data_IF_001972123244
#
_entry.id   IF_001972123244
#
_cell.length_a   1.000
_cell.length_b   1.000
_cell.length_c   1.000
_cell.angle_alpha   90.00
_cell.angle_beta   90.00
_cell.angle_gamma   90.00
#
_symmetry.space_group_name_H-M   'P 1'
#
loop_
_entity.id
_entity.type
_entity.pdbx_description
1 polymer ?
#
# COMPACT_ATOMS: atom_id res chain seq x y z
N UNK A 1 8.09 -13.98 -20.03
CA UNK A 1 7.29 -12.50 -20.07
C UNK A 1 6.46 -13.50 -18.48
N UNK A 2 5.32 -14.40 -18.89
CA UNK A 2 5.31 -15.20 -17.59
C UNK A 2 5.35 -15.08 -16.38
N UNK A 3 6.63 -14.98 -16.58
CA UNK A 3 7.20 -15.55 -15.45
C UNK A 3 7.66 -14.36 -14.47
N UNK A 4 8.02 -13.43 -14.99
CA UNK A 4 7.81 -11.93 -14.27
C UNK A 4 6.77 -11.56 -13.66
N UNK A 5 5.66 -11.86 -14.77
CA UNK A 5 4.38 -11.15 -14.05
C UNK A 5 3.87 -12.37 -12.80
N UNK A 6 4.13 -13.77 -13.04
CA UNK A 6 4.28 -14.54 -11.71
C UNK A 6 4.85 -14.36 -10.29
N UNK A 7 6.06 -13.90 -10.30
CA UNK A 7 6.98 -13.93 -9.49
C UNK A 7 6.98 -12.26 -9.26
N UNK A 8 6.69 -11.26 -10.53
CA UNK A 8 6.74 -10.21 -9.98
C UNK A 8 8.09 -9.51 -9.69
N UNK A 9 9.47 -10.23 -10.29
CA UNK A 9 10.98 -9.77 -10.31
C UNK A 9 10.61 -8.50 -11.53
N UNK A 10 12.02 -8.19 -10.67
CA UNK A 10 12.16 -6.66 -12.07
C UNK A 10 12.64 -7.88 -13.10
N UNK A 11 12.16 -7.24 -14.65
CA UNK A 11 12.87 -7.34 -16.31
C UNK A 11 14.26 -8.40 -16.54
N UNK A 12 15.38 -7.54 -15.38
CA UNK A 12 17.00 -7.71 -15.45
C UNK A 12 17.04 -8.79 -14.92
N UNK A 13 16.45 -9.22 -13.87
CA UNK A 13 16.93 -10.01 -13.02
C UNK A 13 15.87 -11.72 -13.33
N UNK A 14 15.22 -11.58 -14.92
CA UNK A 14 15.13 -13.24 -14.92
C UNK A 14 15.81 -13.96 -16.00
N UNK A 15 15.68 -15.01 -14.90
CA UNK A 15 16.67 -16.23 -15.30
C UNK A 15 16.71 -16.07 -16.75
N UNK A 16 18.33 -16.56 -17.18
CA UNK A 16 18.64 -16.45 -18.72
C UNK A 16 18.39 -17.33 -18.97
N UNK A 17 17.40 -18.69 -18.95
CA UNK A 17 17.11 -20.19 -19.56
C UNK A 17 16.10 -19.51 -20.40
N UNK A 18 15.23 -17.98 -19.73
CA UNK A 18 13.98 -18.04 -20.33
C UNK A 18 14.45 -16.84 -22.03
N UNK A 19 16.04 -16.46 -21.54
CA UNK A 19 16.35 -15.77 -23.16
C UNK A 19 16.32 -14.61 -22.89
N UNK A 20 16.83 -13.33 -23.44
CA UNK A 20 17.62 -12.02 -23.10
C UNK A 20 15.99 -11.08 -22.94
N UNK A 21 16.32 -10.71 -21.35
CA UNK A 21 15.11 -9.67 -20.84
C UNK A 21 14.61 -8.53 -21.63
N UNK A 22 14.92 -8.04 -22.24
CA UNK A 22 14.91 -6.51 -22.98
C UNK A 22 14.58 -7.29 -24.52
N UNK A 23 14.70 -8.08 -24.80
CA UNK A 23 13.70 -8.67 -26.12
C UNK A 23 12.18 -9.33 -25.72
N UNK A 24 12.43 -9.68 -24.48
CA UNK A 24 11.09 -10.55 -23.97
C UNK A 24 10.04 -8.88 -23.45
N UNK A 25 10.78 -8.68 -22.63
CA UNK A 25 10.05 -7.24 -22.42
C UNK A 25 9.25 -6.38 -23.43
N UNK A 26 10.18 -5.79 -24.97
CA UNK A 26 9.26 -5.17 -25.65
C UNK A 26 8.31 -5.93 -26.16
N UNK A 27 8.61 -7.42 -26.89
CA UNK A 27 7.57 -8.57 -26.56
C UNK A 27 6.34 -7.96 -25.85
N UNK A 28 6.39 -8.09 -24.51
CA UNK A 28 5.15 -7.99 -23.77
C UNK A 28 5.08 -6.83 -23.45
N UNK A 29 5.44 -5.35 -24.02
CA UNK A 29 5.02 -3.97 -24.52
C UNK A 29 4.03 -4.04 -25.77
N UNK A 30 4.55 -4.36 -26.70
CA UNK A 30 4.03 -5.02 -27.97
C UNK A 30 2.53 -5.11 -27.85
N UNK A 31 2.91 -6.58 -26.96
CA UNK A 31 1.03 -7.08 -26.88
C UNK A 31 0.20 -6.27 -26.04
N UNK A 32 1.20 -5.77 -24.91
CA UNK A 32 -0.03 -4.81 -24.32
C UNK A 32 -0.47 -3.79 -25.13
N UNK A 33 0.21 -3.35 -25.65
CA UNK A 33 0.08 -2.05 -27.08
C UNK A 33 -0.79 -2.70 -28.10
N UNK A 34 -1.23 -3.99 -28.51
CA UNK A 34 -1.55 -4.17 -29.46
C UNK A 34 -3.03 -5.22 -28.59
N UNK A 35 -3.05 -5.09 -27.30
CA UNK A 35 -4.40 -5.87 -27.08
C UNK A 35 -4.10 -7.01 -27.00
N UNK A 36 -3.49 -7.48 -26.96
CA UNK A 36 -2.96 -8.91 -26.92
C UNK A 36 -3.70 -9.89 -25.50
N UNK A 37 -2.95 -9.14 -24.72
CA UNK A 37 -3.49 -9.76 -23.20
C UNK A 37 -4.73 -9.75 -23.00
N UNK A 38 -5.66 -8.76 -23.23
CA UNK A 38 -6.81 -9.23 -23.50
C UNK A 38 -7.96 -9.81 -24.05
N UNK A 39 -7.61 -10.26 -25.02
CA UNK A 39 -7.71 -11.63 -26.19
C UNK A 39 -7.54 -12.79 -25.73
N UNK A 40 -6.04 -12.99 -25.21
CA UNK A 40 -5.68 -13.84 -24.28
C UNK A 40 -6.21 -14.56 -23.00
N UNK A 41 -6.74 -12.84 -22.24
CA UNK A 41 -7.18 -13.43 -21.35
C UNK A 41 -9.06 -13.94 -21.05
N UNK A 42 -9.79 -13.14 -22.30
CA UNK A 42 -10.97 -13.61 -22.99
C UNK A 42 -11.51 -14.82 -23.46
N UNK A 43 -10.45 -15.47 -23.97
CA UNK A 43 -10.51 -16.91 -24.50
C UNK A 43 -10.18 -17.97 -23.49
N UNK A 44 -8.88 -17.44 -22.29
CA UNK A 44 -8.78 -18.71 -21.13
C UNK A 44 -10.27 -18.61 -20.74
N UNK A 45 -10.81 -17.64 -20.52
CA UNK A 45 -12.27 -17.16 -19.44
C UNK A 45 -13.35 -18.23 -20.50
N UNK A 46 -13.12 -18.30 -22.15
CA UNK A 46 -13.96 -18.92 -22.62
C UNK A 46 -13.99 -20.55 -22.57
N UNK A 47 -12.86 -20.44 -22.49
CA UNK A 47 -12.21 -22.57 -22.54
C UNK A 47 -12.13 -22.87 -21.13
N UNK A 48 -12.79 -21.95 -20.04
CA UNK A 48 -12.94 -22.36 -18.38
C UNK A 48 -12.04 -22.70 -17.69
N UNK A 49 -10.78 -22.32 -17.76
CA UNK A 49 -9.53 -22.80 -17.67
C UNK A 49 -8.71 -21.38 -16.43
N UNK A 50 -10.11 -20.85 -16.13
CA UNK A 50 -10.00 -19.21 -15.50
C UNK A 50 -10.02 -19.59 -13.69
N UNK A 51 -10.58 -20.53 -13.19
CA UNK A 51 -11.28 -20.91 -12.01
C UNK A 51 -10.82 -20.35 -10.94
N UNK A 52 -9.11 -20.46 -10.98
CA UNK A 52 -8.65 -20.45 -9.77
C UNK A 52 -7.54 -19.49 -9.70
N UNK A 53 -7.65 -18.75 -11.16
CA UNK A 53 -6.12 -17.58 -11.36
C UNK A 53 -6.66 -15.98 -11.39
N UNK A 54 -8.11 -15.72 -11.80
CA UNK A 54 -8.64 -14.25 -12.22
C UNK A 54 -8.33 -13.75 -10.44
N UNK A 55 -9.09 -14.46 -9.20
CA UNK A 55 -8.75 -14.11 -7.58
C UNK A 55 -7.48 -13.12 -7.72
N UNK A 56 -6.41 -13.73 -8.35
CA UNK A 56 -4.84 -13.49 -7.89
C UNK A 56 -4.43 -12.02 -8.74
N UNK A 57 -5.42 -11.27 -9.84
CA UNK A 57 -5.29 -10.21 -10.38
C UNK A 57 -5.05 -9.37 -9.56
N UNK A 58 -6.20 -8.72 -8.76
CA UNK A 58 -6.76 -7.58 -7.70
C UNK A 58 -5.55 -7.97 -6.79
N UNK A 59 -4.94 -8.69 -6.86
CA UNK A 59 -4.14 -8.62 -5.57
C UNK A 59 -2.84 -6.60 -5.87
N UNK A 60 -4.20 -6.08 -4.81
CA UNK A 60 -3.24 -5.06 -4.50
C UNK A 60 -1.66 -4.78 -3.92
N UNK A 61 -0.85 -5.25 -4.56
CA UNK A 61 0.36 -5.41 -3.38
C UNK A 61 0.87 -4.13 -3.70
N UNK A 62 0.88 -3.26 -2.84
CA UNK A 62 1.15 -1.63 -2.78
C UNK A 62 2.10 -2.13 -1.83
N UNK A 63 3.30 -1.95 -2.95
CA UNK A 63 5.09 -1.84 -2.66
C UNK A 63 5.28 -0.81 -1.45
N UNK A 64 4.95 -0.62 -0.24
CA UNK A 64 5.48 -0.02 0.81
C UNK A 64 6.98 0.80 0.31
N UNK A 65 7.16 2.29 0.24
CA UNK A 65 8.20 2.88 -0.32
C UNK A 65 9.17 2.53 1.07
N UNK A 66 10.63 2.00 0.92
CA UNK A 66 11.49 2.14 2.14
C UNK A 66 11.08 2.67 3.40
N UNK A 67 10.95 3.76 3.14
CA UNK A 67 10.98 4.39 4.15
C UNK A 67 9.08 4.05 4.99
N UNK A 68 8.10 3.80 4.32
CA UNK A 68 6.84 3.28 5.13
C UNK A 68 7.25 2.37 6.19
N UNK A 69 8.37 1.68 5.58
CA UNK A 69 8.68 0.88 7.03
C UNK A 69 9.93 1.75 8.34
N UNK A 70 8.71 2.35 9.45
CA UNK A 70 8.86 2.60 10.14
C UNK A 70 9.94 4.09 10.66
N UNK A 71 8.66 4.98 10.80
CA UNK A 71 8.86 5.89 11.71
C UNK A 71 7.98 5.25 13.36
N UNK A 72 9.38 4.75 14.25
CA UNK A 72 8.81 4.54 15.76
C UNK A 72 8.94 5.81 15.93
N UNK A 73 7.69 6.26 15.96
CA UNK A 73 7.38 7.68 16.47
C UNK A 73 8.65 8.75 17.28
N UNK A 74 9.33 9.36 16.80
CA UNK A 74 10.38 9.64 18.32
C UNK A 74 10.20 10.60 18.60
N UNK A 75 11.11 11.44 19.51
CA UNK A 75 11.19 12.50 20.51
C UNK A 75 9.94 13.91 20.05
N UNK A 76 9.71 13.98 18.81
CA UNK A 76 8.77 15.26 18.21
C UNK A 76 7.54 14.53 18.33
N UNK A 77 7.54 13.42 18.19
CA UNK A 77 5.90 12.83 18.78
C UNK A 77 5.21 12.58 20.17
N UNK A 78 6.37 12.08 21.15
CA UNK A 78 6.27 12.19 22.42
C UNK A 78 6.09 13.58 22.69
N UNK A 79 6.86 14.60 22.38
CA UNK A 79 6.73 16.20 23.02
C UNK A 79 5.08 16.63 22.49
N UNK A 80 5.18 16.48 21.41
CA UNK A 80 3.92 16.44 21.39
C UNK A 80 2.44 16.19 21.44
N UNK A 81 2.52 14.88 21.81
CA UNK A 81 1.43 14.03 23.32
C UNK A 81 1.74 14.65 24.19
N UNK A 82 3.00 15.39 24.44
CA UNK A 82 3.04 16.13 25.93
C UNK A 82 2.57 17.23 26.40
N UNK A 83 2.68 17.80 25.45
CA UNK A 83 2.49 19.18 24.99
C UNK A 83 0.88 19.31 24.60
N UNK A 84 0.46 18.62 24.46
CA UNK A 84 -1.27 18.22 23.92
C UNK A 84 -1.70 17.75 25.38
N UNK A 85 -1.11 17.16 26.02
CA UNK A 85 -1.92 16.72 27.75
C UNK A 85 -1.55 18.09 28.56
N UNK A 86 -0.75 18.76 28.26
CA UNK A 86 -0.44 20.01 29.20
C UNK A 86 -1.72 20.91 28.69
N UNK A 87 -1.61 21.30 27.54
CA UNK A 87 -2.56 22.30 27.52
C UNK A 87 -4.15 21.87 27.32
N UNK A 88 -4.34 20.18 27.64
CA UNK A 88 -5.96 19.69 28.26
C UNK A 88 -5.91 20.04 30.01
N UNK A 89 -4.52 19.94 30.68
CA UNK A 89 -5.12 20.55 32.18
C UNK A 89 -5.54 22.08 32.21
N UNK A 90 -4.97 22.89 31.39
CA UNK A 90 -5.06 24.12 31.61
C UNK A 90 -6.41 24.82 31.30
N UNK A 91 -7.12 24.17 30.67
CA UNK A 91 -8.53 24.42 30.64
C UNK A 91 -10.09 24.32 31.27
N UNK A 92 -9.55 23.99 32.70
CA UNK A 92 -10.07 23.70 33.70
C UNK A 92 -9.42 24.39 34.95
N UNK A 93 -9.98 26.17 35.07
CA UNK A 93 -9.87 26.92 36.06
C UNK A 93 -10.37 26.03 37.34
N UNK A 94 -9.82 25.80 38.85
CA UNK A 94 -9.98 25.45 39.62
C UNK A 94 -10.92 26.61 40.55
N UNK A 95 -11.23 27.80 39.40
CA UNK A 95 -11.89 28.95 40.45
C UNK A 95 -13.49 28.85 40.69
N UNK A 96 -13.28 27.87 39.29
CA UNK A 96 -14.72 28.13 38.65
C UNK A 96 -15.85 27.50 40.18
N UNK A 97 -14.79 26.40 40.64
CA UNK A 97 -16.02 25.30 41.93
C UNK A 97 -15.72 25.84 42.94
N UNK A 98 -15.47 26.64 43.13
CA UNK A 98 -15.52 27.57 44.61
C UNK A 98 -16.57 28.64 44.63
N UNK A 99 -16.76 29.17 43.40
CA UNK A 99 -18.01 30.21 43.62
C UNK A 99 -19.27 29.58 43.38
N UNK A 100 -19.16 28.16 42.95
CA UNK A 100 -20.66 27.44 42.78
C UNK A 100 -21.24 26.99 43.98
N UNK A 101 -20.22 26.91 45.09
CA UNK A 101 -20.25 26.71 46.63
C UNK A 101 -20.80 27.53 47.22
N UNK A 102 -20.38 28.70 47.09
CA UNK A 102 -20.48 30.01 47.62
C UNK A 102 -22.04 30.72 47.68
N UNK A 103 -22.40 30.39 46.53
CA UNK A 103 -23.64 30.55 46.08
C UNK A 103 -25.41 30.47 46.85
N UNK A 104 -25.39 29.56 47.59
CA UNK A 104 -25.86 28.60 48.26
C UNK A 104 -25.96 28.96 49.52
N UNK A 105 -25.34 30.23 50.11
CA UNK A 105 -25.84 30.13 52.26
C UNK A 105 -26.86 31.73 51.67
#
# INVERSE_FOLDING_TARGET
>A
MLYVLRVGCPWRDMHERYGKWNSIYVRFRRWAEQGVWDVLLQTLVDLGLTDDWQHMIDSTTVRGHSQAAGAKGGLIRRALVEAAAALRAKSTPAQTVKDAFSASS
#
